data_IF_424660105662
#
_entry.id   IF_424660105662
#
_cell.length_a   1.000
_cell.length_b   1.000
_cell.length_c   1.000
_cell.angle_alpha   90.00
_cell.angle_beta   90.00
_cell.angle_gamma   90.00
#
_symmetry.space_group_name_H-M   'P 1'
#
loop_
_entity.id
_entity.type
_entity.pdbx_description
1 polymer ?
#
# COMPACT_ATOMS: atom_id res chain seq x y z
N UNK A 1 21.43 -5.21 -4.20
CA UNK A 1 20.89 -6.39 -3.41
C UNK A 1 20.09 -7.10 -4.92
N UNK A 2 19.51 -8.32 -4.94
CA UNK A 2 19.50 -9.15 -5.84
C UNK A 2 17.83 -8.53 -6.57
N UNK A 3 17.05 -7.55 -6.20
CA UNK A 3 15.52 -7.44 -6.69
C UNK A 3 15.56 -6.19 -7.42
N UNK A 4 16.84 -5.47 -7.90
CA UNK A 4 17.38 -4.04 -8.29
C UNK A 4 18.03 -4.65 -9.13
N UNK A 5 17.68 -4.62 -10.52
CA UNK A 5 18.09 -4.75 -11.80
C UNK A 5 18.98 -3.57 -12.16
N UNK A 6 19.98 -3.28 -13.22
CA UNK A 6 20.47 -2.70 -13.77
C UNK A 6 19.40 -1.63 -14.57
N UNK A 7 19.21 -0.11 -14.36
CA UNK A 7 18.43 0.76 -14.69
C UNK A 7 17.27 0.67 -14.45
N UNK A 8 16.92 -0.02 -13.39
CA UNK A 8 15.50 0.00 -12.27
C UNK A 8 16.36 0.92 -11.37
N UNK A 9 14.97 2.01 -10.97
CA UNK A 9 14.85 3.23 -10.21
C UNK A 9 14.35 2.96 -8.86
N UNK A 10 13.34 1.47 -9.15
CA UNK A 10 12.65 1.66 -7.77
C UNK A 10 13.42 0.40 -6.31
N UNK A 11 13.25 1.11 -5.19
CA UNK A 11 13.65 -0.40 -4.60
C UNK A 11 12.74 -0.80 -3.72
N UNK A 12 12.56 -2.07 -2.88
CA UNK A 12 11.58 -2.17 -1.76
C UNK A 12 10.95 -1.13 -1.10
N UNK A 13 10.60 -1.03 -0.44
CA UNK A 13 9.99 0.39 0.19
C UNK A 13 9.76 -0.61 2.19
N UNK A 14 9.28 -1.83 2.30
CA UNK A 14 9.41 -2.21 3.28
C UNK A 14 10.58 -2.93 3.89
N UNK A 15 11.16 -2.41 5.11
CA UNK A 15 11.78 -2.84 5.85
C UNK A 15 12.12 -4.22 6.22
N UNK A 16 11.10 -4.38 6.94
CA UNK A 16 10.85 -5.54 7.63
C UNK A 16 9.12 -5.70 7.98
N UNK A 17 8.72 -7.22 8.86
CA UNK A 17 7.34 -7.23 9.23
C UNK A 17 7.47 -8.58 9.91
N UNK A 18 7.95 -7.87 11.63
CA UNK A 18 7.19 -8.35 12.65
C UNK A 18 5.96 -8.97 13.14
N UNK A 19 6.22 -10.44 13.66
CA UNK A 19 4.50 -11.11 13.95
C UNK A 19 4.85 -11.39 15.13
N UNK A 20 3.94 -11.05 16.23
CA UNK A 20 3.97 -11.35 17.85
C UNK A 20 2.47 -12.06 17.59
N UNK A 21 2.74 -12.81 18.66
CA UNK A 21 1.20 -13.02 19.52
C UNK A 21 1.00 -12.75 20.80
N UNK A 22 0.22 -11.75 21.15
CA UNK A 22 -0.04 -11.23 21.87
C UNK A 22 -1.97 -11.49 22.54
N UNK A 23 -1.87 -11.35 23.59
CA UNK A 23 -3.33 -11.80 24.09
C UNK A 23 -4.42 -12.60 23.11
N UNK A 24 -3.62 -13.59 22.96
CA UNK A 24 -4.53 -14.97 22.36
C UNK A 24 -4.40 -14.34 20.52
N UNK A 25 -3.68 -13.26 20.14
CA UNK A 25 -4.12 -12.84 19.02
C UNK A 25 -2.49 -12.47 18.41
N UNK A 26 -2.42 -12.69 17.08
CA UNK A 26 -1.31 -12.67 15.99
C UNK A 26 -1.71 -11.19 15.30
N UNK A 27 -0.37 -10.54 15.95
CA UNK A 27 -0.44 -9.20 15.40
C UNK A 27 0.94 -8.80 14.59
N UNK A 28 0.58 -8.10 13.75
CA UNK A 28 2.20 -7.54 12.92
C UNK A 28 2.30 -6.11 12.96
N UNK A 29 3.55 -6.28 13.05
CA UNK A 29 4.59 -4.77 12.54
C UNK A 29 5.09 -4.40 11.32
N UNK A 30 4.52 -3.63 11.07
CA UNK A 30 4.88 -3.36 9.54
C UNK A 30 5.94 -2.16 9.38
N UNK A 31 7.48 -2.39 8.74
CA UNK A 31 7.83 -1.09 8.93
C UNK A 31 8.31 -0.49 7.53
N UNK A 32 8.14 0.71 7.12
CA UNK A 32 8.52 0.77 5.93
C UNK A 32 9.49 2.07 5.76
N UNK A 33 10.68 2.00 4.75
CA UNK A 33 10.95 3.21 4.65
C UNK A 33 10.87 3.95 4.00
N UNK A 34 9.81 3.77 3.04
CA UNK A 34 8.90 5.16 2.45
C UNK A 34 8.04 4.31 1.64
N UNK A 35 6.54 4.98 1.93
CA UNK A 35 5.26 4.63 1.86
C UNK A 35 4.00 6.20 1.23
N UNK A 36 3.66 5.74 0.01
CA UNK A 36 2.98 6.79 -0.94
C UNK A 36 1.33 6.37 -0.30
N UNK A 37 0.98 7.26 0.56
CA UNK A 37 -0.18 7.36 1.15
C UNK A 37 -1.53 6.76 -0.14
N UNK A 38 -1.45 7.30 -1.42
CA UNK A 38 -2.58 7.41 -2.00
C UNK A 38 -2.69 6.10 -2.63
N UNK A 39 -1.70 5.18 -3.46
CA UNK A 39 -1.28 3.83 -3.65
C UNK A 39 -0.72 3.11 -3.17
N UNK A 40 0.52 3.46 -2.97
CA UNK A 40 1.59 2.40 -2.46
C UNK A 40 0.65 2.08 -1.04
N UNK A 41 0.18 2.73 0.00
CA UNK A 41 -0.48 2.46 1.38
C UNK A 41 -1.53 1.62 0.70
N UNK A 42 -2.74 1.56 0.53
CA UNK A 42 -3.76 0.56 0.24
C UNK A 42 -3.53 -0.69 -0.06
N UNK A 43 -2.16 -0.48 -0.63
CA UNK A 43 -1.99 -2.11 -1.89
C UNK A 43 -1.07 -2.69 -0.61
N UNK A 44 -0.22 -1.69 -0.28
CA UNK A 44 0.87 -2.86 0.99
C UNK A 44 0.14 -3.12 2.06
N UNK A 45 -0.91 -2.50 3.00
CA UNK A 45 -2.14 -3.13 3.71
C UNK A 45 -3.09 -3.99 3.40
N UNK A 46 -3.59 -3.93 2.30
CA UNK A 46 -4.36 -5.17 1.74
C UNK A 46 -3.10 -6.72 1.59
N UNK A 47 -1.94 -6.20 1.25
CA UNK A 47 -1.37 -7.69 1.24
C UNK A 47 -0.80 -7.85 2.23
N UNK A 48 -0.07 -6.70 3.26
CA UNK A 48 0.11 -7.52 4.83
C UNK A 48 -1.19 -7.91 4.97
N UNK A 49 -2.16 -7.49 5.10
CA UNK A 49 -3.20 -8.54 5.95
C UNK A 49 -3.71 -9.65 5.36
N UNK A 50 -3.37 -10.13 3.99
CA UNK A 50 -3.56 -11.10 3.45
C UNK A 50 -2.45 -12.32 3.93
N UNK A 51 -1.26 -11.86 4.16
CA UNK A 51 0.04 -12.64 4.40
C UNK A 51 -0.27 -12.74 6.10
N UNK A 52 -1.08 -12.12 6.98
CA UNK A 52 -1.22 -12.53 8.11
C UNK A 52 -2.24 -13.51 8.37
N UNK A 53 -3.40 -12.98 7.24
CA UNK A 53 -4.61 -14.07 7.79
C UNK A 53 -3.87 -15.34 7.59
N UNK A 54 -3.45 -15.41 6.41
CA UNK A 54 -2.54 -16.95 6.26
C UNK A 54 -1.73 -17.62 7.40
N UNK A 55 -1.11 -16.78 7.72
CA UNK A 55 -0.69 -16.99 9.07
C UNK A 55 -1.14 -17.30 10.10
N UNK A 56 -2.10 -16.79 10.26
CA UNK A 56 -2.84 -16.97 11.79
C UNK A 56 -3.57 -18.28 11.28
N UNK A 57 -4.00 -18.93 10.06
CA UNK A 57 -4.62 -19.59 9.33
C UNK A 57 -4.23 -20.90 9.89
N UNK A 58 -2.68 -20.73 8.95
CA UNK A 58 -1.55 -21.61 9.51
C UNK A 58 -1.47 -21.93 11.21
N UNK A 59 -1.29 -21.13 12.11
CA UNK A 59 -1.26 -21.36 13.79
C UNK A 59 -2.20 -21.64 14.08
N UNK A 60 -3.75 -21.27 13.23
CA UNK A 60 -4.77 -21.55 14.13
C UNK A 60 -4.68 -20.37 15.64
N UNK A 61 -4.66 -19.18 15.23
CA UNK A 61 -4.53 -18.19 15.91
C UNK A 61 -5.55 -16.72 15.59
N UNK A 62 -6.04 -16.46 15.92
CA UNK A 62 -7.22 -15.50 15.52
C UNK A 62 -5.94 -13.95 15.04
N UNK A 63 -6.11 -13.22 14.09
CA UNK A 63 -5.61 -12.08 13.69
C UNK A 63 -5.74 -10.78 14.97
N UNK A 64 -5.00 -10.28 15.41
CA UNK A 64 -5.18 -9.26 15.88
C UNK A 64 -4.96 -7.69 15.30
N UNK A 65 -4.12 -7.32 15.53
CA UNK A 65 -4.14 -5.72 14.88
C UNK A 65 -2.23 -5.42 13.87
N UNK A 66 -2.68 -5.01 12.74
CA UNK A 66 -1.33 -4.60 12.35
C UNK A 66 -1.43 -3.03 12.51
N UNK A 67 0.16 -2.84 13.02
CA UNK A 67 0.85 -1.70 13.88
C UNK A 67 1.64 -1.56 12.26
N UNK A 68 1.51 0.36 12.39
CA UNK A 68 2.44 0.57 11.15
C UNK A 68 2.66 1.53 10.94
N UNK A 69 4.02 1.68 10.80
CA UNK A 69 5.57 2.62 10.49
C UNK A 69 5.90 2.95 9.73
N UNK A 70 5.97 4.08 9.18
CA UNK A 70 7.03 4.62 7.85
C UNK A 70 7.55 5.78 8.58
N UNK A 71 8.90 5.56 7.66
CA UNK A 71 9.70 6.50 7.76
C UNK A 71 9.78 7.90 7.03
N UNK A 72 8.95 7.62 5.97
CA UNK A 72 8.77 8.56 5.02
C UNK A 72 6.98 8.28 4.86
N UNK A 73 5.93 8.93 5.14
CA UNK A 73 4.62 8.75 4.27
C UNK A 73 4.37 10.00 3.09
N UNK A 74 3.96 10.15 2.57
CA UNK A 74 4.19 11.16 1.64
C UNK A 74 2.75 10.88 0.69
N UNK A 75 2.45 12.10 -0.17
CA UNK A 75 1.93 12.30 -1.29
C UNK A 75 2.45 12.39 -2.58
N UNK A 76 2.85 12.41 -3.64
CA UNK A 76 3.22 12.75 -4.40
C UNK A 76 2.53 14.03 -5.43
N UNK A 77 3.14 14.70 -6.25
CA UNK A 77 2.53 16.39 -6.08
C UNK A 77 1.26 15.90 -7.71
N UNK A 78 1.75 15.06 -8.39
CA UNK A 78 0.73 14.43 -9.34
C UNK A 78 -0.70 13.92 -8.87
N UNK A 79 -0.51 13.52 -7.74
CA UNK A 79 -1.89 12.87 -6.92
C UNK A 79 -2.16 14.39 -6.43
N UNK A 80 -1.93 15.53 -6.19
CA UNK A 80 -2.97 16.03 -5.36
C UNK A 80 -4.09 16.51 -5.50
N UNK A 81 -4.46 16.64 -7.31
CA UNK A 81 -5.87 16.58 -7.80
C UNK A 81 -7.02 15.90 -7.06
N UNK A 82 -6.39 14.53 -6.73
CA UNK A 82 -7.27 13.55 -6.17
C UNK A 82 -7.60 13.91 -4.58
N UNK A 83 -6.63 14.14 -4.03
CA UNK A 83 -6.30 14.50 -2.34
C UNK A 83 -7.33 16.10 -2.57
N UNK A 84 -7.33 16.60 -3.15
CA UNK A 84 -7.83 18.32 -3.29
C UNK A 84 -9.66 17.63 -3.60
N UNK A 85 -9.91 16.60 -4.37
CA UNK A 85 -11.19 16.42 -4.77
C UNK A 85 -12.16 16.22 -3.79
N UNK A 86 -11.13 14.88 -3.05
CA UNK A 86 -11.54 14.58 -1.90
C UNK A 86 -11.66 15.30 -0.40
N UNK A 87 -11.11 16.57 -0.75
CA UNK A 87 -11.39 17.31 0.58
C UNK A 87 -12.10 18.26 0.24
N UNK A 88 -12.60 18.60 -0.78
CA UNK A 88 -13.97 19.36 -1.23
C UNK A 88 -15.30 18.44 -1.14
N UNK A 89 -15.63 17.24 -0.53
CA UNK A 89 -16.30 15.84 -0.74
C UNK A 89 -17.45 15.52 -2.01
N UNK A 90 -16.02 15.71 -3.00
CA UNK A 90 -16.43 15.65 -4.53
C UNK A 90 -16.53 13.60 -4.34
N UNK A 91 -16.19 13.38 -3.50
CA UNK A 91 -16.28 11.68 -3.66
C UNK A 91 -15.09 11.20 -2.83
N UNK A 92 -14.45 9.58 -3.20
CA UNK A 92 -13.69 9.32 -2.71
C UNK A 92 -13.13 7.79 -3.45
N UNK A 93 -13.97 8.02 -5.00
CA UNK A 93 -13.40 7.05 -5.66
C UNK A 93 -13.08 8.14 -7.01
N UNK A 94 -12.39 7.93 -8.46
CA UNK A 94 -12.09 8.67 -9.32
C UNK A 94 -12.67 7.77 -10.46
N UNK A 95 -12.95 7.96 -11.31
CA UNK A 95 -13.89 7.21 -12.76
C UNK A 95 -12.44 6.95 -13.59
N UNK A 96 -12.56 5.59 -14.10
CA UNK A 96 -11.13 5.63 -15.27
C UNK A 96 -11.21 6.76 -16.42
N UNK A 97 -12.31 7.53 -16.26
CA UNK A 97 -12.07 8.41 -17.50
C UNK A 97 -11.46 9.74 -16.81
N UNK A 98 -11.75 9.73 -15.42
CA UNK A 98 -10.69 10.79 -14.96
C UNK A 98 -9.28 10.73 -14.47
N UNK A 99 -9.12 9.33 -14.11
CA UNK A 99 -7.76 9.17 -13.58
C UNK A 99 -6.67 9.10 -15.28
N UNK A 100 -7.44 8.83 -16.40
CA UNK A 100 -6.32 8.54 -17.45
C UNK A 100 -6.70 10.17 -18.21
N UNK A 101 -7.42 10.83 -17.49
CA UNK A 101 -7.36 12.12 -18.00
C UNK A 101 -5.77 13.21 -17.79
N UNK A 102 -5.84 12.59 -16.35
CA UNK A 102 -4.33 12.91 -15.86
C UNK A 102 -3.06 12.02 -16.03
N UNK A 103 -3.09 10.84 -15.92
CA UNK A 103 -1.98 9.82 -16.29
C UNK A 103 -2.69 9.18 -17.78
N UNK A 104 -2.30 9.80 -18.50
CA UNK A 104 -2.66 9.07 -20.15
C UNK A 104 -1.83 7.65 -20.83
N UNK A 105 -0.56 8.03 -19.81
CA UNK A 105 0.34 6.84 -20.26
C UNK A 105 0.53 5.45 -18.93
N UNK A 106 -0.54 5.29 -18.39
CA UNK A 106 -0.83 4.89 -17.46
C UNK A 106 -1.31 3.31 -17.99
N UNK A 107 -0.42 2.19 -16.98
CA UNK A 107 -1.01 1.12 -18.16
C UNK A 107 -2.60 0.76 -17.79
N UNK A 108 -3.38 1.38 -17.13
CA UNK A 108 -4.66 1.66 -17.04
C UNK A 108 -5.31 2.12 -18.51
N UNK A 109 -4.70 2.63 -19.40
CA UNK A 109 -4.95 3.54 -20.78
C UNK A 109 -5.27 2.06 -21.69
N UNK A 110 -4.99 0.75 -21.13
CA UNK A 110 -5.00 -0.19 -22.49
C UNK A 110 -6.44 -1.37 -21.53
N UNK A 111 -6.97 -1.95 -22.84
CA UNK A 111 -8.20 -2.92 -22.09
C UNK A 111 -7.59 -4.11 -21.56
N UNK A 112 -6.40 -3.57 -20.78
CA UNK A 112 -5.79 -4.86 -20.05
C UNK A 112 -6.50 -5.33 -18.80
N UNK A 113 -7.31 -4.40 -18.50
CA UNK A 113 -7.82 -4.16 -16.53
C UNK A 113 -9.40 -4.06 -17.00
#
# INVERSE_FOLDING_TARGET
>A
TEYKEDGMSDFMCTNSVQYMIRDGALNAHVNMRSNDAIFGYRNDWAWQKYVLSLLGHSLEVPIGRIYWTAASLHVYERHFWMVDAWGKGLGNTVSKAEYLDHYPESQYATDRI
#
